data_IF_592042902234
#
_entry.id   IF_592042902234
#
_cell.length_a   1.000
_cell.length_b   1.000
_cell.length_c   1.000
_cell.angle_alpha   90.00
_cell.angle_beta   90.00
_cell.angle_gamma   90.00
#
_symmetry.space_group_name_H-M   'P 1'
#
loop_
_entity.id
_entity.type
_entity.pdbx_description
1 polymer ?
#
# COMPACT_ATOMS: atom_id res chain seq x y z
N UNK A 1 -22.58 -1.98 2.00
CA UNK A 1 -23.16 -0.81 2.51
C UNK A 1 -22.49 -0.80 3.94
N UNK A 2 -22.21 -1.98 4.61
CA UNK A 2 -21.36 -2.01 5.81
C UNK A 2 -19.78 -2.16 6.08
N UNK A 3 -19.21 -1.72 5.06
CA UNK A 3 -17.70 -2.83 5.20
C UNK A 3 -16.66 -1.36 4.86
N UNK A 4 -16.79 -1.02 3.95
CA UNK A 4 -16.22 0.89 3.68
C UNK A 4 -16.15 1.70 5.03
N UNK A 5 -17.53 1.59 5.66
CA UNK A 5 -18.29 2.78 6.59
C UNK A 5 -17.31 1.81 7.98
N UNK A 6 -16.94 0.79 8.09
CA UNK A 6 -16.39 0.00 9.82
C UNK A 6 -14.81 0.28 9.21
N UNK A 7 -14.60 0.07 8.35
CA UNK A 7 -12.93 0.30 8.28
C UNK A 7 -12.52 1.65 8.50
N UNK A 8 -13.46 2.52 7.94
CA UNK A 8 -13.58 4.29 7.92
C UNK A 8 -13.93 5.06 9.14
N UNK A 9 -14.38 3.91 9.69
CA UNK A 9 -15.07 4.07 11.42
C UNK A 9 -14.09 4.54 12.49
N UNK A 10 -13.34 3.14 11.70
CA UNK A 10 -11.90 2.88 12.81
C UNK A 10 -10.52 3.93 12.46
N UNK A 11 -10.64 4.61 11.23
CA UNK A 11 -9.74 5.42 11.31
C UNK A 11 -9.97 6.75 11.47
N UNK A 12 -11.83 7.18 11.64
CA UNK A 12 -12.00 8.20 11.86
C UNK A 12 -12.11 8.54 13.59
N UNK A 13 -11.84 7.25 14.49
CA UNK A 13 -12.08 7.47 15.80
C UNK A 13 -10.71 7.25 16.19
N UNK A 14 -9.63 6.62 15.33
CA UNK A 14 -8.47 6.96 16.19
C UNK A 14 -7.82 8.26 15.40
N UNK A 15 -8.33 8.77 14.80
CA UNK A 15 -7.74 10.16 14.28
C UNK A 15 -8.54 11.06 15.07
N UNK A 16 -9.81 11.14 15.68
CA UNK A 16 -9.69 11.94 17.27
C UNK A 16 -9.49 11.26 18.30
N UNK A 17 -9.41 10.36 18.45
CA UNK A 17 -8.34 10.28 20.12
C UNK A 17 -6.80 10.43 19.95
N UNK A 18 -5.76 10.15 18.71
CA UNK A 18 -4.83 10.60 18.07
C UNK A 18 -4.87 11.79 18.53
N UNK A 19 -5.57 13.02 17.94
CA UNK A 19 -5.63 14.44 18.11
C UNK A 19 -5.72 14.65 19.95
N UNK A 20 -6.40 14.23 20.76
CA UNK A 20 -7.06 14.30 21.87
C UNK A 20 -6.00 14.29 22.71
N UNK A 21 -4.68 13.30 22.69
CA UNK A 21 -3.43 13.10 23.18
C UNK A 21 -2.38 13.45 22.51
N UNK A 22 -2.57 13.72 21.77
CA UNK A 22 -1.08 14.83 20.96
C UNK A 22 -1.13 16.65 21.60
N UNK A 23 0.30 16.34 22.05
CA UNK A 23 0.08 18.07 22.52
C UNK A 23 1.50 18.37 21.71
N UNK A 24 2.04 17.60 21.24
CA UNK A 24 3.69 17.99 20.45
C UNK A 24 3.50 18.06 19.06
N UNK A 25 4.35 18.81 18.37
CA UNK A 25 4.92 18.62 17.23
C UNK A 25 4.72 17.36 16.83
N UNK A 26 3.76 16.83 15.36
CA UNK A 26 3.28 15.72 14.63
C UNK A 26 2.62 16.14 13.50
N UNK A 27 3.19 15.34 12.53
CA UNK A 27 2.58 15.71 11.18
C UNK A 27 1.57 14.12 11.24
N UNK A 28 0.23 14.19 10.38
CA UNK A 28 -0.88 14.09 10.06
C UNK A 28 -1.10 13.56 8.56
N UNK A 29 -1.00 12.84 8.00
CA UNK A 29 -1.93 12.57 6.44
C UNK A 29 -3.06 11.94 6.45
N UNK A 30 -3.97 12.99 6.06
CA UNK A 30 -5.50 12.24 5.93
C UNK A 30 -5.89 12.17 4.67
N UNK A 31 -6.15 11.15 4.22
CA UNK A 31 -6.20 10.78 2.73
C UNK A 31 -8.02 10.88 2.87
N UNK A 32 -8.30 12.04 2.29
CA UNK A 32 -10.26 12.36 1.79
C UNK A 32 -10.01 12.69 -0.02
N UNK A 33 -11.11 12.17 -0.66
CA UNK A 33 -11.68 12.64 -2.11
C UNK A 33 -11.48 14.37 -1.62
N UNK A 34 -11.64 15.25 -2.80
CA UNK A 34 -11.66 16.45 -2.99
C UNK A 34 -13.20 16.99 -2.71
N UNK A 35 -13.44 18.41 -2.87
CA UNK A 35 -14.79 19.40 -2.70
C UNK A 35 -15.72 18.54 -1.54
N UNK A 36 -16.47 18.68 -1.82
CA UNK A 36 -17.90 19.31 -0.38
C UNK A 36 -17.61 17.83 0.52
N UNK A 37 -17.07 16.49 -0.26
CA UNK A 37 -16.99 15.91 1.03
C UNK A 37 -15.88 16.13 1.61
N UNK A 38 -14.45 16.11 1.50
CA UNK A 38 -13.79 16.79 2.48
C UNK A 38 -13.73 17.85 3.03
N UNK A 39 -14.54 18.85 2.99
CA UNK A 39 -15.28 20.02 3.85
C UNK A 39 -15.62 19.75 4.78
N UNK A 40 -16.42 18.73 4.38
CA UNK A 40 -17.41 18.15 5.69
C UNK A 40 -16.71 17.40 6.71
N UNK A 41 -16.13 16.48 6.37
CA UNK A 41 -15.30 15.95 7.29
C UNK A 41 -14.38 16.87 7.99
N UNK A 42 -13.86 17.70 7.27
CA UNK A 42 -13.29 18.75 8.26
C UNK A 42 -13.74 19.72 8.78
N UNK A 43 -14.83 19.92 9.08
CA UNK A 43 -15.87 20.25 9.60
C UNK A 43 -16.13 19.66 10.94
N UNK A 44 -16.09 18.29 10.23
CA UNK A 44 -16.96 17.35 11.51
C UNK A 44 -15.46 16.76 12.39
N UNK A 45 -14.67 16.67 12.16
CA UNK A 45 -13.55 16.81 12.78
C UNK A 45 -12.95 18.06 13.70
N UNK A 46 -13.23 19.11 12.89
CA UNK A 46 -13.14 20.19 14.00
C UNK A 46 -14.30 20.70 15.15
N UNK A 47 -15.71 19.95 14.77
CA UNK A 47 -16.24 19.79 16.06
C UNK A 47 -15.94 19.12 17.29
N UNK A 48 -15.63 17.82 16.91
CA UNK A 48 -15.02 16.86 17.78
C UNK A 48 -13.83 17.11 18.43
N UNK A 49 -12.82 17.78 18.17
CA UNK A 49 -11.47 18.22 18.67
C UNK A 49 -11.89 19.90 19.24
N UNK A 50 -13.11 20.67 19.29
CA UNK A 50 -13.06 21.52 19.99
C UNK A 50 -14.23 21.55 20.94
N UNK A 51 -14.65 20.41 21.22
CA UNK A 51 -15.41 19.59 21.69
C UNK A 51 -14.84 19.28 22.91
N UNK A 52 -13.75 19.09 22.77
CA UNK A 52 -12.80 18.30 23.49
C UNK A 52 -11.80 19.61 24.25
N UNK A 53 -12.32 20.63 23.79
CA UNK A 53 -11.59 22.20 24.74
C UNK A 53 -10.24 22.56 23.73
N UNK A 54 -9.86 21.74 22.77
CA UNK A 54 -9.06 22.59 22.06
C UNK A 54 -9.51 23.55 20.34
N UNK A 55 -8.66 24.28 20.44
CA UNK A 55 -8.71 25.20 19.19
C UNK A 55 -8.32 24.65 17.47
N UNK A 56 -8.92 24.94 16.47
CA UNK A 56 -8.36 24.28 15.03
C UNK A 56 -8.78 25.93 14.36
N UNK A 57 -7.62 25.31 13.84
CA UNK A 57 -6.66 26.31 12.63
C UNK A 57 -6.89 25.48 11.23
N UNK A 58 -7.61 26.39 10.09
CA UNK A 58 -7.94 25.36 8.94
C UNK A 58 -6.75 26.52 7.96
N UNK A 59 -5.84 26.40 7.81
CA UNK A 59 -4.91 26.61 6.40
C UNK A 59 -4.83 26.27 5.00
N UNK A 60 -5.17 26.74 4.05
CA UNK A 60 -5.13 26.05 2.36
C UNK A 60 -3.67 26.55 2.28
N UNK A 61 -3.53 24.90 2.15
CA UNK A 61 -1.64 25.53 1.17
C UNK A 61 -1.75 24.87 -0.58
N UNK A 62 -1.39 25.75 -1.63
CA UNK A 62 -1.56 25.22 -2.90
C UNK A 62 -0.55 25.96 -3.74
N UNK A 63 -0.42 25.73 -4.80
CA UNK A 63 0.85 25.97 -5.76
C UNK A 63 1.00 27.51 -5.78
N UNK A 64 -0.04 28.38 -5.75
CA UNK A 64 0.01 29.93 -5.73
C UNK A 64 0.49 30.70 -4.57
N UNK A 65 0.57 29.75 -3.08
CA UNK A 65 0.51 30.32 -2.04
C UNK A 65 1.30 29.12 -1.22
N UNK A 66 3.05 28.77 -1.89
CA UNK A 66 3.43 27.84 -1.17
C UNK A 66 4.47 27.73 0.21
N UNK A 67 3.71 29.39 0.95
CA UNK A 67 4.83 29.93 2.30
C UNK A 67 3.98 28.70 3.62
N UNK A 68 3.59 27.82 4.07
CA UNK A 68 3.12 27.22 4.90
C UNK A 68 3.38 27.67 6.71
N UNK A 69 4.49 27.82 6.48
CA UNK A 69 5.14 28.73 7.89
C UNK A 69 4.46 29.67 7.99
N UNK A 70 4.99 30.79 7.00
CA UNK A 70 4.37 32.28 7.51
C UNK A 70 2.94 32.55 7.54
N UNK A 71 2.39 31.28 6.80
CA UNK A 71 0.68 31.46 7.39
C UNK A 71 0.63 31.26 8.68
N UNK A 72 1.24 29.87 8.97
CA UNK A 72 1.33 29.61 10.63
C UNK A 72 1.48 30.68 11.75
N UNK A 73 2.55 30.93 11.25
CA UNK A 73 3.31 31.53 11.99
C UNK A 73 2.66 33.23 12.36
N UNK A 74 1.62 33.64 11.74
CA UNK A 74 0.66 34.82 11.84
C UNK A 74 -0.40 34.37 12.19
N UNK A 75 -0.96 32.77 12.97
CA UNK A 75 -2.05 32.37 13.36
C UNK A 75 -1.95 32.90 15.19
N UNK A 76 -3.12 33.33 15.52
CA UNK A 76 -2.85 33.40 17.05
C UNK A 76 -3.40 32.28 17.79
N UNK A 77 -2.05 32.22 18.81
CA UNK A 77 -1.26 30.79 19.26
C UNK A 77 -2.49 30.98 20.75
N UNK A 78 -3.40 30.48 20.03
CA UNK A 78 -4.25 29.68 21.67
C UNK A 78 -3.84 29.22 22.44
N UNK A 79 -3.99 28.46 23.47
CA UNK A 79 -3.40 27.17 24.02
C UNK A 79 -3.61 25.71 23.79
N UNK A 80 -2.69 25.18 22.67
CA UNK A 80 -2.68 23.88 22.15
C UNK A 80 -3.80 23.91 20.80
N UNK A 81 -3.87 25.03 19.63
CA UNK A 81 -4.14 24.62 18.69
C UNK A 81 -4.21 23.27 17.80
N UNK A 82 -4.85 22.94 17.24
CA UNK A 82 -4.53 22.39 15.82
C UNK A 82 -4.81 22.57 14.98
N UNK A 83 -3.51 22.41 13.62
CA UNK A 83 -4.12 22.97 12.29
C UNK A 83 -4.37 21.99 11.56
N UNK A 84 -5.28 22.51 10.73
CA UNK A 84 -5.38 21.90 9.26
C UNK A 84 -5.03 22.10 8.17
N UNK A 85 -4.42 21.39 7.66
CA UNK A 85 -3.91 22.25 6.34
C UNK A 85 -4.83 21.17 4.78
N UNK A 86 -5.34 22.14 4.06
CA UNK A 86 -6.43 21.68 2.87
C UNK A 86 -5.36 22.20 1.90
N UNK A 87 -4.73 20.58 1.39
CA UNK A 87 -3.95 20.72 0.32
C UNK A 87 -4.18 20.91 -1.08
N UNK A 88 -4.50 20.94 -2.02
CA UNK A 88 -5.17 21.16 -3.49
C UNK A 88 -3.81 21.79 -4.24
N UNK A 89 -3.95 21.63 -5.32
CA UNK A 89 -3.66 21.11 -6.75
C UNK A 89 -2.10 20.96 -7.01
N UNK A 90 -1.68 20.25 -6.10
CA UNK A 90 -0.02 19.80 -6.23
C UNK A 90 -0.39 18.33 -6.69
N UNK A 91 -1.38 17.60 -7.23
CA UNK A 91 -1.61 17.05 -8.00
C UNK A 91 -1.40 16.90 -9.85
N UNK A 92 -0.74 18.59 -9.65
CA UNK A 92 -0.31 18.71 -11.28
C UNK A 92 1.19 18.79 -11.45
N UNK A 93 1.63 18.69 -10.07
CA UNK A 93 3.47 18.34 -10.21
C UNK A 93 3.89 16.79 -11.03
N UNK A 94 2.72 15.97 -11.53
CA UNK A 94 3.10 14.85 -12.52
C UNK A 94 3.95 15.05 -13.89
N UNK A 95 4.64 14.20 -13.66
CA UNK A 95 5.96 14.37 -14.66
C UNK A 95 5.26 14.00 -16.58
N UNK A 96 3.95 12.92 -16.13
CA UNK A 96 3.72 13.05 -17.45
C UNK A 96 2.79 13.86 -18.13
N UNK A 97 2.64 15.13 -17.80
CA UNK A 97 1.34 16.28 -17.95
C UNK A 97 2.95 16.94 -18.58
N UNK A 98 3.70 17.33 -18.03
CA UNK A 98 5.08 18.04 -18.35
C UNK A 98 5.49 18.37 -20.19
N UNK A 99 5.81 16.53 -20.15
CA UNK A 99 6.44 15.93 -21.48
C UNK A 99 5.20 16.11 -22.42
N UNK A 100 4.09 15.92 -22.87
CA UNK A 100 3.34 16.05 -23.75
C UNK A 100 3.38 17.49 -24.38
N UNK A 101 2.71 18.48 -23.29
CA UNK A 101 2.74 19.88 -23.85
C UNK A 101 3.41 21.06 -23.37
N UNK A 102 4.68 20.64 -23.00
CA UNK A 102 5.63 21.30 -22.25
C UNK A 102 5.38 22.00 -21.35
N UNK A 103 6.22 22.51 -20.25
CA UNK A 103 6.12 22.73 -18.83
C UNK A 103 5.20 24.14 -18.76
N UNK A 104 3.65 23.58 -18.63
CA UNK A 104 2.50 24.65 -17.86
C UNK A 104 3.16 25.46 -16.54
N UNK A 105 2.63 26.60 -16.42
CA UNK A 105 3.58 27.42 -15.43
C UNK A 105 2.50 26.53 -13.91
N UNK A 106 1.42 26.52 -14.15
CA UNK A 106 0.58 25.35 -13.00
C UNK A 106 1.45 23.98 -12.29
N UNK A 107 1.94 23.32 -13.14
CA UNK A 107 2.75 22.17 -12.85
C UNK A 107 4.18 22.78 -12.41
N UNK A 108 5.25 23.81 -12.95
CA UNK A 108 6.16 24.23 -12.22
C UNK A 108 5.79 24.60 -10.53
N UNK A 109 4.80 25.69 -10.53
CA UNK A 109 4.68 26.27 -9.30
C UNK A 109 3.95 24.67 -8.51
N UNK A 110 3.35 24.01 -8.65
CA UNK A 110 3.03 22.62 -7.91
C UNK A 110 4.47 22.00 -7.56
N UNK A 111 5.18 21.62 -8.28
CA UNK A 111 6.60 21.42 -7.95
C UNK A 111 7.39 22.57 -7.07
N UNK A 112 7.28 23.55 -7.42
CA UNK A 112 7.71 24.49 -6.74
C UNK A 112 7.47 24.59 -5.07
N UNK A 113 5.94 24.62 -5.00
CA UNK A 113 5.28 24.49 -3.71
C UNK A 113 5.45 23.17 -2.54
N UNK A 114 5.71 22.06 -3.45
CA UNK A 114 5.91 20.88 -2.90
C UNK A 114 8.02 21.11 -2.07
N UNK A 115 8.77 21.28 -3.11
CA UNK A 115 10.12 21.83 -2.81
C UNK A 115 9.97 22.98 -1.29
N UNK A 116 9.32 23.89 -1.17
CA UNK A 116 8.99 24.88 -0.42
C UNK A 116 8.79 24.04 0.98
N UNK A 117 7.52 23.38 0.96
CA UNK A 117 7.30 22.36 1.75
C UNK A 117 8.09 21.68 2.54
N UNK A 118 9.15 20.67 2.09
CA UNK A 118 9.84 19.96 2.34
C UNK A 118 11.03 21.05 3.02
N UNK A 119 11.31 22.08 2.47
CA UNK A 119 12.49 22.84 3.33
C UNK A 119 12.15 23.71 4.26
N UNK A 120 10.42 24.13 4.58
CA UNK A 120 10.30 23.97 5.66
C UNK A 120 9.67 23.78 6.54
N UNK A 121 10.11 21.57 6.59
CA UNK A 121 9.85 20.73 7.77
C UNK A 121 10.75 20.79 8.88
N UNK A 122 11.57 21.80 9.02
CA UNK A 122 12.11 22.32 10.56
C UNK A 122 11.25 23.35 11.36
N UNK A 123 10.86 24.33 10.53
CA UNK A 123 10.39 25.19 10.88
C UNK A 123 8.58 24.83 11.12
N UNK A 124 8.28 24.23 10.47
CA UNK A 124 6.74 23.42 10.87
C UNK A 124 7.24 22.77 12.41
N UNK A 125 7.61 21.66 12.64
CA UNK A 125 8.21 21.04 13.59
C UNK A 125 8.34 22.00 14.67
N UNK A 126 8.61 23.33 14.77
CA UNK A 126 9.27 23.75 15.75
C UNK A 126 8.24 24.43 16.30
N UNK A 127 7.07 24.57 15.46
CA UNK A 127 5.32 25.00 16.18
C UNK A 127 5.03 24.19 17.40
N UNK A 128 5.43 23.60 17.96
CA UNK A 128 4.78 22.36 19.06
C UNK A 128 3.44 21.67 18.87
N UNK A 129 3.17 22.02 17.18
CA UNK A 129 1.53 22.03 17.32
C UNK A 129 0.89 20.58 16.42
N UNK A 130 -0.33 20.25 16.66
CA UNK A 130 -0.34 18.77 15.35
C UNK A 130 -0.37 19.96 14.34
N UNK A 131 0.04 18.78 13.41
CA UNK A 131 -0.41 19.47 11.87
C UNK A 131 -0.80 18.11 11.12
N UNK A 132 -2.46 18.70 10.25
CA UNK A 132 -3.03 17.56 9.57
C UNK A 132 -3.39 18.08 8.52
N UNK A 133 -2.53 17.07 7.65
CA UNK A 133 -2.46 17.80 6.02
C UNK A 133 -3.52 16.68 5.29
N UNK A 134 -4.60 17.58 4.67
CA UNK A 134 -5.70 17.11 4.04
C UNK A 134 -5.54 17.04 2.35
N UNK A 135 -5.18 15.99 1.82
CA UNK A 135 -4.92 15.51 0.03
C UNK A 135 -5.52 14.43 -0.13
N UNK A 136 -5.47 14.46 -1.41
CA UNK A 136 -5.94 13.64 -2.16
C UNK A 136 -5.00 12.32 -2.38
N UNK A 137 -5.32 11.06 -2.84
CA UNK A 137 -4.52 10.17 -3.18
C UNK A 137 -3.43 10.50 -4.27
N UNK A 138 -3.48 10.89 -5.42
CA UNK A 138 -2.51 11.94 -6.04
C UNK A 138 -1.78 12.85 -5.51
N UNK A 139 -2.02 14.17 -4.53
CA UNK A 139 -1.50 14.76 -3.70
C UNK A 139 -0.02 13.77 -2.80
N UNK A 140 -0.75 12.50 -2.38
CA UNK A 140 -0.38 12.09 -1.21
C UNK A 140 0.80 11.39 -2.47
N UNK A 141 0.52 11.04 -3.30
CA UNK A 141 1.80 10.42 -4.15
C UNK A 141 2.75 11.39 -4.43
N UNK A 142 2.86 12.54 -4.76
CA UNK A 142 3.29 13.62 -4.99
C UNK A 142 4.40 14.18 -4.03
N UNK A 143 3.70 14.29 -2.90
CA UNK A 143 4.35 14.42 -1.42
C UNK A 143 5.31 13.53 -1.05
N UNK A 144 4.93 12.56 -1.26
CA UNK A 144 6.00 11.23 -0.58
C UNK A 144 7.25 11.31 -1.44
N UNK A 145 7.22 11.44 -3.06
CA UNK A 145 8.03 11.79 -3.74
C UNK A 145 8.71 12.65 -3.97
N UNK A 146 8.01 14.15 -3.51
CA UNK A 146 9.05 15.23 -3.76
C UNK A 146 9.22 16.06 -2.23
N UNK A 147 8.18 15.63 -1.57
CA UNK A 147 8.55 16.19 -0.26
C UNK A 147 9.28 14.98 1.07
N UNK A 148 9.97 14.44 -0.09
CA UNK A 148 9.86 12.83 1.03
C UNK A 148 10.43 13.12 2.37
N UNK A 149 11.55 13.88 2.91
CA UNK A 149 11.83 14.45 4.29
C UNK A 149 10.32 15.14 5.24
N UNK A 150 9.91 15.63 4.74
CA UNK A 150 8.48 16.06 5.26
C UNK A 150 7.54 14.96 5.45
N UNK A 151 7.90 13.84 4.64
CA UNK A 151 6.67 12.53 4.63
C UNK A 151 7.87 11.90 5.55
N UNK A 152 8.72 11.57 5.21
CA UNK A 152 9.30 10.82 6.45
C UNK A 152 9.38 11.06 7.91
N UNK A 153 9.01 11.93 8.13
CA UNK A 153 8.59 12.93 9.32
C UNK A 153 7.56 12.98 9.93
N UNK A 154 6.55 12.25 9.16
CA UNK A 154 5.17 12.02 9.53
C UNK A 154 4.74 11.09 10.63
N UNK A 155 3.68 11.21 11.76
CA UNK A 155 3.24 10.32 12.77
C UNK A 155 2.52 9.82 12.70
N UNK A 156 1.14 10.00 11.01
CA UNK A 156 0.19 8.74 11.13
C UNK A 156 -0.31 9.32 9.71
N UNK A 157 -1.18 8.39 9.02
CA UNK A 157 -1.60 8.54 7.53
C UNK A 157 -3.27 7.68 8.02
N UNK A 158 -4.11 8.47 7.60
CA UNK A 158 -5.31 7.98 7.72
C UNK A 158 -6.12 8.33 6.66
N UNK A 159 -7.33 7.31 6.49
CA UNK A 159 -7.26 6.98 4.68
C UNK A 159 -9.36 7.19 5.48
N UNK A 160 -9.91 8.13 4.59
CA UNK A 160 -11.43 8.90 5.13
C UNK A 160 -12.00 8.36 3.83
N UNK A 161 -11.49 8.16 2.76
CA UNK A 161 -12.02 7.75 1.50
C UNK A 161 -13.25 7.08 1.45
N UNK A 162 -14.38 7.13 1.05
CA UNK A 162 -15.73 6.63 0.87
C UNK A 162 -16.24 6.35 2.30
N UNK A 163 -16.06 7.39 3.11
CA UNK A 163 -16.61 7.72 4.35
C UNK A 163 -18.24 7.90 4.14
N UNK A 164 -18.90 8.83 3.13
CA UNK A 164 -20.03 9.35 2.68
C UNK A 164 -20.53 9.09 1.32
N UNK A 165 -19.87 8.06 0.52
CA UNK A 165 -20.47 8.09 -0.73
C UNK A 165 -21.81 7.20 -0.80
N UNK A 166 -23.28 7.65 -0.24
CA UNK A 166 -24.32 7.26 -0.59
C UNK A 166 -25.28 8.19 -0.33
N UNK A 167 -25.61 8.10 -1.24
CA UNK A 167 -26.91 8.05 -1.64
C UNK A 167 -27.99 6.72 -2.11
N UNK A 168 -29.16 6.49 -1.51
CA UNK A 168 -29.27 4.84 -1.75
C UNK A 168 -29.20 4.78 -3.45
N UNK A 169 -28.42 3.51 -4.18
CA UNK A 169 -28.68 3.33 -5.37
C UNK A 169 -27.72 1.94 -5.44
N UNK A 170 -28.80 1.09 -6.11
CA UNK A 170 -28.58 -0.24 -6.32
C UNK A 170 -27.31 -0.81 -6.32
N UNK A 171 -27.13 -2.11 -6.37
CA UNK A 171 -26.26 -2.92 -6.07
C UNK A 171 -25.57 -3.03 -7.01
N UNK A 172 -24.30 -2.28 -7.64
CA UNK A 172 -23.20 -2.40 -8.22
C UNK A 172 -21.94 -3.08 -8.09
N UNK A 173 -21.22 -3.33 -8.28
CA UNK A 173 -20.36 -4.10 -7.81
C UNK A 173 -18.93 -3.27 -6.84
N UNK A 174 -18.84 -3.77 -5.61
CA UNK A 174 -17.57 -3.16 -5.00
C UNK A 174 -16.82 -2.30 -5.46
N UNK A 175 -16.80 -1.31 -5.38
CA UNK A 175 -15.30 0.10 -6.22
C UNK A 175 -14.71 -1.12 -4.92
N UNK A 176 -13.02 -1.42 -5.48
CA UNK A 176 -11.91 -0.93 -5.45
C UNK A 176 -11.41 -0.22 -4.56
N UNK A 177 -11.34 -0.54 -3.20
CA UNK A 177 -10.27 -0.30 -2.07
C UNK A 177 -8.97 -0.78 -2.63
N UNK A 178 -8.60 -0.14 -3.94
CA UNK A 178 -6.93 -0.48 -4.19
C UNK A 178 -6.56 -0.07 -3.41
N UNK A 179 -6.31 -0.59 -2.07
CA UNK A 179 -5.04 -0.42 -1.02
C UNK A 179 -3.76 -0.37 -2.35
N UNK A 180 -3.41 0.84 -2.70
CA UNK A 180 -2.25 1.25 -3.32
C UNK A 180 -1.21 0.84 -2.77
N UNK A 181 -0.48 -0.52 -3.26
CA UNK A 181 0.80 -1.11 -2.72
C UNK A 181 1.88 -0.44 -2.12
N UNK A 182 1.96 1.08 -2.72
CA UNK A 182 2.70 2.16 -1.86
C UNK A 182 1.93 2.90 -0.67
N UNK A 183 0.87 2.37 -0.25
CA UNK A 183 -0.07 2.84 1.45
C UNK A 183 0.55 1.73 1.88
N UNK A 184 0.60 0.27 1.66
CA UNK A 184 0.75 -0.67 2.51
C UNK A 184 2.31 -0.59 2.69
N UNK A 185 3.09 -0.46 1.58
CA UNK A 185 4.51 -0.02 1.91
C UNK A 185 4.48 0.94 3.24
N UNK A 186 3.67 2.29 2.83
CA UNK A 186 3.43 3.33 3.63
C UNK A 186 3.16 3.12 5.03
N UNK A 187 2.63 2.29 5.38
CA UNK A 187 2.55 1.71 6.99
C UNK A 187 3.12 0.85 7.60
N UNK A 188 4.23 0.06 6.78
CA UNK A 188 5.10 -0.53 7.12
C UNK A 188 6.30 0.15 7.32
N UNK A 189 7.03 1.15 6.92
CA UNK A 189 7.71 2.13 7.12
C UNK A 189 7.53 3.03 8.29
N UNK A 190 6.87 3.09 9.07
CA UNK A 190 6.75 4.03 10.33
C UNK A 190 7.65 3.36 10.97
N UNK A 191 7.88 4.25 11.84
CA UNK A 191 9.02 4.20 13.15
C UNK A 191 8.87 3.34 13.57
N UNK A 192 9.61 2.24 14.30
CA UNK A 192 8.99 1.55 15.42
C UNK A 192 8.37 1.48 16.80
N UNK A 193 8.82 2.86 17.33
CA UNK A 193 7.98 3.93 18.14
C UNK A 193 6.68 3.95 17.66
N UNK A 194 6.26 4.44 16.89
CA UNK A 194 4.74 4.80 16.40
C UNK A 194 4.01 3.10 15.87
N UNK A 195 4.57 2.39 15.36
CA UNK A 195 3.70 0.66 15.29
C UNK A 195 3.42 0.35 16.52
N UNK A 196 4.64 1.02 17.67
CA UNK A 196 4.36 -0.04 19.34
C UNK A 196 3.08 0.90 19.56
N UNK A 197 3.16 2.71 19.82
CA UNK A 197 2.04 3.07 19.83
C UNK A 197 0.41 2.66 19.24
N UNK A 198 0.80 2.57 18.12
CA UNK A 198 -0.40 1.71 17.05
C UNK A 198 -0.88 0.24 17.93
N UNK A 199 -0.25 -1.10 18.20
CA UNK A 199 -0.03 -1.55 18.73
C UNK A 199 -1.03 -1.64 20.09
N UNK A 200 -0.40 -0.58 20.85
CA UNK A 200 -0.84 -0.42 22.35
C UNK A 200 -2.55 -0.19 21.77
N UNK A 201 -2.80 0.63 21.05
CA UNK A 201 -4.02 1.60 20.81
C UNK A 201 -5.27 0.42 20.23
N UNK A 202 -5.15 -0.18 18.81
CA UNK A 202 -5.78 -1.32 18.57
C UNK A 202 -5.86 -2.39 19.95
N UNK A 203 -4.77 -3.05 20.39
CA UNK A 203 -4.88 -3.82 21.61
C UNK A 203 -6.03 -3.54 22.76
N UNK A 204 -6.03 -1.88 23.27
CA UNK A 204 -7.04 -1.49 23.95
C UNK A 204 -8.60 -1.45 23.38
N UNK A 205 -8.38 -1.21 21.68
CA UNK A 205 -9.56 -1.03 21.61
C UNK A 205 -10.28 -2.33 21.30
N UNK A 206 -9.28 -3.67 20.80
CA UNK A 206 -9.67 -4.94 21.20
C UNK A 206 -10.63 -5.25 22.00
N UNK A 207 -10.16 -5.10 23.33
CA UNK A 207 -10.38 -5.56 24.90
C UNK A 207 -11.56 -4.70 24.84
N UNK A 208 -12.02 -3.05 24.70
CA UNK A 208 -13.10 -2.69 24.62
C UNK A 208 -14.14 -3.08 24.30
N UNK A 209 -13.87 -3.82 22.58
CA UNK A 209 -14.79 -3.93 21.68
C UNK A 209 -15.27 -5.80 22.90
N UNK A 210 -14.01 -6.75 23.00
CA UNK A 210 -14.60 -7.36 23.93
C UNK A 210 -15.42 -7.50 24.92
N UNK A 211 -15.53 -6.39 25.54
CA UNK A 211 -16.14 -6.22 27.00
C UNK A 211 -17.28 -5.80 26.78
N UNK A 212 -17.86 -5.32 25.10
CA UNK A 212 -19.38 -4.95 25.52
C UNK A 212 -20.22 -6.42 25.38
N UNK A 213 -21.31 -6.10 25.94
CA UNK A 213 -22.50 -7.37 26.22
C UNK A 213 -22.75 -7.81 24.41
N UNK A 214 -22.33 -7.44 23.53
CA UNK A 214 -22.82 -7.57 22.13
C UNK A 214 -21.48 -7.03 21.08
N UNK A 215 -20.69 -8.06 21.17
CA UNK A 215 -19.21 -7.61 20.12
C UNK A 215 -19.33 -7.39 18.81
N UNK A 216 -19.21 -6.39 18.70
CA UNK A 216 -19.41 -6.37 16.69
C UNK A 216 -18.52 -7.45 16.01
N UNK A 217 -18.47 -8.72 15.70
CA UNK A 217 -17.38 -9.51 15.06
C UNK A 217 -16.51 -9.35 13.76
N UNK A 218 -17.18 -8.18 13.14
CA UNK A 218 -16.35 -7.63 12.10
C UNK A 218 -15.86 -6.58 12.19
N UNK A 219 -16.07 -6.29 13.55
CA UNK A 219 -14.85 -5.05 13.95
C UNK A 219 -13.64 -5.66 15.10
N UNK A 220 -14.20 -7.13 15.29
CA UNK A 220 -12.71 -7.50 16.31
C UNK A 220 -11.98 -8.21 15.22
N UNK A 221 -11.98 -8.84 13.95
CA UNK A 221 -12.09 -9.40 12.95
C UNK A 221 -10.95 -8.31 12.35
N UNK A 222 -11.50 -7.15 12.08
CA UNK A 222 -10.33 -6.15 11.14
C UNK A 222 -9.26 -5.75 12.47
N UNK A 223 -9.88 -5.82 13.47
CA UNK A 223 -8.81 -4.88 14.64
C UNK A 223 -7.41 -6.26 14.91
N UNK A 224 -7.71 -7.04 14.50
CA UNK A 224 -7.00 -8.01 14.71
C UNK A 224 -6.18 -8.27 13.46
N UNK A 225 -6.71 -8.07 12.32
CA UNK A 225 -6.00 -8.68 11.71
C UNK A 225 -5.07 -6.78 11.07
N UNK A 226 -5.05 -5.58 11.76
CA UNK A 226 -4.31 -4.71 11.75
C UNK A 226 -3.11 -5.33 12.85
N UNK A 227 -3.73 -5.73 13.92
CA UNK A 227 -2.89 -6.24 15.26
C UNK A 227 -1.66 -6.92 14.64
N UNK A 228 -1.97 -8.17 13.71
CA UNK A 228 -1.39 -9.00 13.37
C UNK A 228 -0.40 -8.42 12.23
N UNK A 229 -0.51 -7.34 11.74
CA UNK A 229 0.21 -6.70 10.34
C UNK A 229 1.49 -6.37 11.20
N UNK A 230 0.96 -5.01 12.11
CA UNK A 230 1.82 -4.14 12.92
C UNK A 230 2.77 -5.14 13.96
N UNK A 231 2.11 -6.30 14.76
CA UNK A 231 3.25 -6.94 15.73
C UNK A 231 4.44 -7.62 14.42
N UNK A 232 3.81 -7.92 12.89
CA UNK A 232 5.20 -8.57 11.70
C UNK A 232 5.84 -7.55 11.66
N UNK A 233 5.43 -6.21 11.61
CA UNK A 233 6.00 -5.03 10.97
C UNK A 233 7.77 -5.04 12.48
N UNK A 234 6.87 -5.22 13.40
CA UNK A 234 7.84 -5.45 14.32
C UNK A 234 8.85 -6.49 14.79
N UNK A 235 8.21 -7.21 14.07
CA UNK A 235 9.07 -8.54 14.31
C UNK A 235 8.33 -9.28 15.74
N UNK A 236 7.17 -9.21 16.30
CA UNK A 236 7.05 -10.38 16.73
C UNK A 236 5.90 -11.14 16.29
N UNK A 237 6.42 -11.89 15.88
CA UNK A 237 5.96 -12.99 14.83
C UNK A 237 5.14 -13.57 15.72
N UNK A 238 5.00 -14.62 16.85
CA UNK A 238 4.19 -15.04 17.73
C UNK A 238 3.05 -14.21 17.73
N UNK A 239 3.16 -13.07 18.32
CA UNK A 239 1.40 -12.11 18.57
C UNK A 239 1.38 -12.16 17.45
N UNK A 240 2.10 -11.65 16.13
CA UNK A 240 1.60 -11.70 14.90
C UNK A 240 0.64 -12.93 14.45
N UNK A 241 1.23 -14.11 14.65
CA UNK A 241 0.14 -15.43 13.91
C UNK A 241 -0.94 -15.46 15.06
N UNK A 242 -0.93 -15.26 15.96
CA UNK A 242 -2.36 -15.39 17.34
C UNK A 242 -3.37 -14.56 16.73
N UNK A 243 -2.86 -12.73 16.22
CA UNK A 243 -3.95 -12.14 15.93
C UNK A 243 -4.33 -12.40 14.66
N UNK A 244 -4.04 -13.02 13.72
CA UNK A 244 -3.83 -13.39 12.30
C UNK A 244 -4.67 -14.53 12.31
N UNK A 245 -4.35 -15.51 13.10
CA UNK A 245 -5.23 -16.88 13.74
C UNK A 245 -6.84 -16.46 14.29
N UNK A 246 -6.65 -15.36 15.17
CA UNK A 246 -8.06 -14.86 15.56
C UNK A 246 -8.92 -14.55 14.55
N UNK A 247 -8.23 -13.62 13.84
CA UNK A 247 -8.63 -12.78 12.66
C UNK A 247 -9.68 -13.61 11.59
N UNK A 248 -8.78 -14.70 11.29
CA UNK A 248 -9.25 -15.76 10.36
C UNK A 248 -10.48 -17.03 11.08
N UNK A 249 -10.26 -17.11 12.10
CA UNK A 249 -11.80 -17.69 13.26
C UNK A 249 -12.75 -16.75 12.93
N UNK A 250 -12.51 -15.57 13.21
CA UNK A 250 -13.87 -14.55 13.36
C UNK A 250 -14.76 -14.53 11.75
N UNK A 251 -13.59 -14.29 10.73
CA UNK A 251 -14.09 -14.25 9.32
C UNK A 251 -14.58 -15.37 9.16
N UNK A 252 -14.07 -16.43 9.05
CA UNK A 252 -15.01 -18.04 8.87
C UNK A 252 -16.33 -18.11 9.62
N UNK A 253 -16.42 -17.51 10.96
CA UNK A 253 -17.61 -17.28 11.18
C UNK A 253 -18.45 -16.87 10.95
N UNK A 254 -18.07 -15.43 9.89
CA UNK A 254 -18.79 -14.43 9.58
C UNK A 254 -19.37 -14.76 8.45
N UNK A 255 -18.66 -15.77 7.34
CA UNK A 255 -18.23 -16.38 6.35
C UNK A 255 -19.97 -17.41 6.29
N UNK A 256 -19.91 -18.17 7.22
CA UNK A 256 -21.05 -19.54 7.55
C UNK A 256 -22.16 -18.72 7.75
N UNK A 257 -22.56 -17.48 8.34
CA UNK A 257 -24.02 -16.78 8.22
C UNK A 257 -24.26 -16.01 7.03
N UNK A 258 -24.05 -16.57 6.13
CA UNK A 258 -24.65 -15.89 4.25
C UNK A 258 -24.28 -14.56 3.76
N UNK A 259 -23.05 -14.14 4.46
CA UNK A 259 -22.63 -12.87 4.14
C UNK A 259 -21.41 -13.09 3.34
N UNK A 260 -21.21 -13.53 1.72
CA UNK A 260 -20.38 -13.82 0.64
C UNK A 260 -19.35 -13.01 0.73
N UNK A 261 -19.44 -11.79 1.50
CA UNK A 261 -18.88 -10.58 1.53
C UNK A 261 -17.52 -11.02 2.69
N UNK A 262 -17.60 -11.49 3.24
CA UNK A 262 -16.46 -11.70 4.61
C UNK A 262 -15.49 -13.03 3.78
N UNK A 263 -15.91 -13.99 2.89
CA UNK A 263 -14.92 -14.75 1.90
C UNK A 263 -13.81 -13.85 1.68
N UNK A 264 -13.97 -12.68 1.18
CA UNK A 264 -12.64 -11.81 0.16
C UNK A 264 -11.81 -11.42 1.79
N UNK A 265 -12.46 -11.30 2.79
CA UNK A 265 -11.42 -11.12 3.82
C UNK A 265 -10.99 -11.76 4.77
N UNK A 266 -11.39 -12.99 4.33
CA UNK A 266 -10.77 -14.45 5.20
C UNK A 266 -10.22 -15.16 3.86
N UNK A 267 -9.95 -14.71 2.71
CA UNK A 267 -8.85 -14.68 1.62
C UNK A 267 -7.60 -13.80 1.72
N UNK A 268 -8.20 -12.81 2.09
CA UNK A 268 -6.54 -11.67 2.42
C UNK A 268 -5.61 -12.29 3.51
N UNK A 269 -6.99 -12.41 4.77
CA UNK A 269 -5.88 -12.83 6.12
C UNK A 269 -5.44 -14.38 5.77
N UNK A 270 -5.77 -15.27 5.39
CA UNK A 270 -5.16 -16.68 4.67
C UNK A 270 -4.16 -16.59 3.89
N UNK A 271 -4.04 -15.30 2.90
CA UNK A 271 -3.28 -14.97 2.09
C UNK A 271 -1.79 -14.44 3.05
N UNK A 272 -1.79 -13.70 3.77
CA UNK A 272 -1.54 -13.26 4.87
C UNK A 272 -0.76 -14.16 5.60
N UNK A 273 -1.25 -15.18 6.22
CA UNK A 273 -0.69 -16.22 6.99
C UNK A 273 0.19 -16.99 6.55
N UNK A 274 -0.43 -17.10 4.86
CA UNK A 274 0.72 -18.37 4.21
C UNK A 274 1.62 -17.54 4.19
N UNK A 275 2.05 -16.56 3.99
CA UNK A 275 3.24 -15.40 3.63
C UNK A 275 3.98 -15.89 4.86
N UNK A 276 3.43 -15.08 6.26
CA UNK A 276 3.73 -14.94 7.35
C UNK A 276 4.20 -16.93 7.66
N UNK A 277 3.77 -17.51 7.60
CA UNK A 277 4.41 -19.09 7.80
C UNK A 277 5.71 -19.47 7.20
N UNK A 278 5.41 -19.13 5.43
CA UNK A 278 6.88 -18.96 4.85
C UNK A 278 7.81 -18.39 4.93
N UNK A 279 7.85 -17.13 5.48
CA UNK A 279 9.06 -16.26 5.95
C UNK A 279 9.91 -17.02 7.15
N UNK A 280 8.45 -17.99 8.41
CA UNK A 280 9.22 -18.44 9.69
C UNK A 280 9.50 -20.25 9.26
N UNK A 281 9.68 -20.32 7.89
CA UNK A 281 9.84 -21.84 7.30
C UNK A 281 8.86 -22.65 7.57
N UNK A 282 7.75 -22.74 7.80
CA UNK A 282 6.53 -23.29 7.94
C UNK A 282 6.00 -23.64 6.85
N UNK A 283 6.38 -24.50 5.70
CA UNK A 283 5.97 -24.74 4.25
C UNK A 283 4.99 -25.61 4.26
N UNK A 284 4.95 -26.26 4.96
CA UNK A 284 3.48 -26.92 4.91
C UNK A 284 2.54 -26.08 5.02
N UNK A 285 2.12 -25.52 6.61
CA UNK A 285 1.41 -24.80 6.95
C UNK A 285 0.70 -23.68 5.83
N UNK A 286 2.18 -22.80 5.42
CA UNK A 286 1.75 -21.90 4.12
C UNK A 286 1.40 -22.22 3.20
N UNK A 287 1.98 -23.47 2.81
CA UNK A 287 0.56 -24.52 1.50
C UNK A 287 -0.42 -24.13 1.63
N UNK A 288 -0.87 -25.09 2.61
CA UNK A 288 -2.25 -25.47 2.97
C UNK A 288 -2.96 -23.48 3.30
N UNK A 289 -2.41 -22.26 4.07
CA UNK A 289 -3.11 -21.50 3.93
C UNK A 289 -3.54 -20.83 2.96
N UNK A 290 -2.21 -20.86 2.08
CA UNK A 290 -2.53 -20.56 0.39
C UNK A 290 -3.30 -20.78 -0.72
N UNK A 291 -3.37 -22.02 -0.27
CA UNK A 291 -4.52 -22.72 -0.85
C UNK A 291 -5.55 -22.55 -1.09
N UNK A 292 -6.21 -22.41 0.23
CA UNK A 292 -7.63 -22.44 0.36
C UNK A 292 -7.47 -21.04 0.49
N UNK A 293 -6.88 -19.82 0.87
CA UNK A 293 -6.68 -18.56 0.01
C UNK A 293 -7.42 -18.46 -1.43
N UNK A 294 -6.00 -19.71 -2.68
CA UNK A 294 -7.19 -19.31 -3.90
C UNK A 294 -8.20 -19.71 -4.20
N UNK A 295 -8.73 -20.98 -3.27
CA UNK A 295 -9.85 -21.68 -3.65
C UNK A 295 -11.40 -20.72 -3.22
N UNK A 296 -11.11 -20.31 -2.38
CA UNK A 296 -11.70 -18.85 -2.31
C UNK A 296 -11.61 -17.67 -3.10
N UNK A 297 -10.77 -17.37 -3.69
CA UNK A 297 -10.67 -16.30 -4.64
C UNK A 297 -10.67 -16.86 -5.71
N UNK A 298 -10.67 -18.21 -6.36
CA UNK A 298 -11.20 -18.34 -7.91
C UNK A 298 -12.80 -18.99 -7.50
N UNK A 299 -13.54 -18.87 -6.16
CA UNK A 299 -15.29 -18.33 -5.93
C UNK A 299 -15.45 -17.38 -6.42
N UNK A 300 -14.95 -16.52 -5.39
CA UNK A 300 -15.57 -15.23 -5.88
C UNK A 300 -14.52 -14.42 -7.42
N UNK A 301 -13.69 -14.66 -7.83
CA UNK A 301 -13.56 -14.21 -9.38
C UNK A 301 -14.17 -14.94 -10.42
N UNK A 302 -15.06 -15.98 -10.38
CA UNK A 302 -15.83 -16.33 -10.78
C UNK A 302 -17.12 -15.69 -11.02
N UNK A 303 -17.42 -15.44 -10.08
CA UNK A 303 -18.76 -14.19 -9.53
C UNK A 303 -18.90 -12.79 -10.29
N UNK A 304 -17.57 -12.59 -9.79
CA UNK A 304 -16.84 -11.03 -10.04
C UNK A 304 -15.67 -10.86 -10.46
N UNK A 305 -15.27 -11.12 -11.77
CA UNK A 305 -14.45 -11.42 -12.32
C UNK A 305 -13.40 -10.08 -12.18
N UNK A 306 -13.46 -9.23 -12.62
CA UNK A 306 -13.10 -7.73 -12.67
C UNK A 306 -12.65 -7.10 -11.07
N UNK A 307 -13.13 -7.94 -9.88
CA UNK A 307 -12.99 -7.43 -8.61
C UNK A 307 -11.67 -8.32 -7.74
N UNK A 308 -11.83 -9.89 -8.27
CA UNK A 308 -11.06 -10.63 -7.91
C UNK A 308 -10.09 -11.35 -8.51
N UNK A 309 -10.25 -11.04 -9.91
CA UNK A 309 -8.73 -11.71 -11.17
C UNK A 309 -7.25 -11.06 -10.22
N UNK A 310 -7.20 -9.74 -10.41
CA UNK A 310 -6.26 -9.24 -9.16
C UNK A 310 -5.22 -10.07 -8.45
N UNK A 311 -6.32 -10.25 -7.26
CA UNK A 311 -5.86 -10.96 -6.02
C UNK A 311 -5.57 -12.07 -6.26
N UNK A 312 -6.57 -13.26 -7.14
CA UNK A 312 -6.21 -14.44 -6.94
C UNK A 312 -5.03 -14.81 -8.19
N UNK A 313 -4.29 -13.89 -9.20
CA UNK A 313 -3.24 -14.08 -9.61
C UNK A 313 -1.98 -13.82 -8.83
N UNK A 314 -2.37 -12.97 -7.86
CA UNK A 314 -1.27 -12.43 -6.86
C UNK A 314 -1.39 -13.75 -5.69
N UNK A 315 -2.30 -14.50 -5.34
CA UNK A 315 -2.16 -16.11 -4.57
C UNK A 315 -1.39 -17.18 -5.62
N UNK A 316 -1.74 -17.47 -6.70
CA UNK A 316 -1.45 -18.16 -7.34
C UNK A 316 0.37 -17.55 -7.45
N UNK A 317 0.82 -16.67 -7.72
CA UNK A 317 1.81 -16.47 -7.94
C UNK A 317 3.10 -17.12 -6.62
N UNK A 318 2.29 -16.68 -5.47
CA UNK A 318 2.66 -17.35 -4.05
C UNK A 318 2.23 -18.56 -3.83
N UNK A 319 1.09 -19.21 -4.54
CA UNK A 319 1.30 -20.94 -4.70
C UNK A 319 2.38 -21.42 -5.31
N UNK A 320 2.63 -21.15 -6.19
CA UNK A 320 3.67 -21.60 -7.13
C UNK A 320 5.02 -21.40 -6.55
N UNK A 321 5.16 -20.64 -6.10
CA UNK A 321 6.88 -19.82 -5.00
C UNK A 321 6.85 -21.02 -4.08
N UNK A 322 5.76 -21.21 -3.17
CA UNK A 322 5.49 -22.18 -1.80
C UNK A 322 5.49 -23.93 -2.71
N UNK A 323 4.73 -23.85 -3.47
CA UNK A 323 4.67 -25.57 -4.00
C UNK A 323 6.48 -25.74 -4.74
N UNK A 324 7.40 -24.70 -5.39
CA UNK A 324 8.17 -25.03 -5.90
C UNK A 324 9.29 -25.34 -4.78
N UNK A 325 9.06 -24.30 -3.57
CA UNK A 325 9.75 -24.71 -2.10
C UNK A 325 9.65 -26.22 -1.55
N UNK A 326 8.90 -26.75 -1.93
CA UNK A 326 8.73 -28.06 -1.49
C UNK A 326 8.96 -28.96 -2.59
N UNK A 327 9.04 -29.29 -3.53
CA UNK A 327 9.73 -29.79 -5.06
C UNK A 327 8.72 -30.36 -5.69
N UNK A 328 7.22 -29.84 -5.14
CA UNK A 328 6.08 -29.80 -6.43
C UNK A 328 6.03 -28.71 -7.19
N UNK A 329 6.91 -29.55 -7.89
CA UNK A 329 7.67 -28.73 -9.41
C UNK A 329 6.41 -28.40 -10.34
N UNK A 330 5.29 -29.23 -10.75
CA UNK A 330 4.07 -29.43 -11.48
C UNK A 330 3.53 -28.37 -11.10
N UNK A 331 2.72 -28.97 -9.74
CA UNK A 331 1.79 -27.96 -9.45
C UNK A 331 2.38 -26.81 -9.52
N UNK A 332 3.69 -26.10 -9.07
CA UNK A 332 4.41 -24.88 -9.20
C UNK A 332 4.41 -24.35 -10.78
N UNK A 333 4.37 -25.21 -11.59
CA UNK A 333 3.94 -25.14 -12.93
C UNK A 333 2.41 -24.52 -13.53
N UNK A 334 1.75 -25.41 -12.62
CA UNK A 334 0.49 -24.89 -13.23
C UNK A 334 0.14 -23.87 -12.76
N UNK A 335 0.44 -23.27 -11.14
CA UNK A 335 -0.20 -22.46 -10.18
C UNK A 335 0.26 -20.94 -10.81
N UNK A 336 1.83 -21.16 -11.36
CA UNK A 336 2.23 -19.78 -12.20
C UNK A 336 2.26 -19.59 -13.52
N UNK A 337 1.46 -20.54 -14.58
CA UNK A 337 0.81 -20.45 -15.91
C UNK A 337 -0.51 -20.01 -15.61
N UNK A 338 -1.33 -20.37 -15.06
CA UNK A 338 -2.43 -19.44 -14.24
C UNK A 338 -2.32 -18.48 -14.02
N UNK A 339 -1.45 -17.92 -13.11
CA UNK A 339 -1.22 -16.46 -12.90
C UNK A 339 -0.65 -15.60 -14.01
N UNK A 340 0.15 -16.31 -14.77
CA UNK A 340 0.60 -15.25 -16.08
C UNK A 340 -0.60 -14.81 -17.17
N UNK A 341 -1.76 -16.00 -17.01
CA UNK A 341 -2.94 -15.91 -17.73
C UNK A 341 -3.67 -14.57 -17.36
N UNK A 342 -4.07 -14.70 -16.42
CA UNK A 342 -4.75 -14.03 -15.14
C UNK A 342 -4.57 -12.49 -15.43
N UNK A 343 -3.19 -12.39 -15.62
CA UNK A 343 -1.93 -11.39 -15.63
C UNK A 343 -2.18 -10.67 -17.04
N UNK A 344 -1.95 -11.09 -17.88
CA UNK A 344 -2.16 -10.74 -19.55
C UNK A 344 -3.50 -10.67 -19.50
N UNK A 345 -4.35 -11.25 -19.20
CA UNK A 345 -5.73 -10.76 -19.21
C UNK A 345 -6.09 -9.40 -18.97
N UNK A 346 -5.60 -8.97 -17.54
CA UNK A 346 -5.57 -8.28 -16.81
C UNK A 346 -5.02 -7.09 -17.41
N UNK A 347 -3.80 -6.93 -17.63
CA UNK A 347 -2.98 -6.05 -18.54
C UNK A 347 -3.21 -5.71 -20.33
N UNK A 348 -4.40 -6.47 -20.63
CA UNK A 348 -5.21 -5.62 -21.99
C UNK A 348 -5.74 -5.33 -21.76
N UNK A 349 -6.96 -4.88 -20.73
CA UNK A 349 -7.87 -4.03 -19.88
C UNK A 349 -7.16 -2.86 -19.51
N UNK A 350 -6.16 -2.96 -18.55
CA UNK A 350 -5.66 -1.73 -18.03
C UNK A 350 -3.78 -1.96 -18.07
N UNK A 351 -3.39 -1.62 -19.15
CA UNK A 351 -1.57 -1.78 -18.84
C UNK A 351 -1.03 -1.69 -17.75
N UNK A 352 -1.11 -0.14 -17.57
CA UNK A 352 -0.45 0.68 -16.20
C UNK A 352 -0.48 0.04 -15.38
N UNK A 353 -1.63 -0.81 -14.96
CA UNK A 353 -1.72 -1.13 -13.83
C UNK A 353 -1.29 -2.52 -13.68
N UNK A 354 -1.63 -3.07 -14.64
CA UNK A 354 -0.87 -4.89 -14.61
C UNK A 354 0.37 -5.47 -15.39
N UNK A 355 1.08 -4.69 -16.21
CA UNK A 355 2.29 -5.08 -16.41
C UNK A 355 3.04 -4.96 -15.33
N UNK A 356 3.37 -4.51 -14.54
CA UNK A 356 4.10 -4.93 -13.14
C UNK A 356 3.80 -6.62 -13.12
N UNK A 357 2.53 -6.52 -12.66
CA UNK A 357 2.18 -7.93 -11.88
C UNK A 357 2.58 -8.94 -13.02
N UNK A 358 2.45 -9.05 -14.51
CA UNK A 358 2.78 -10.08 -15.54
C UNK A 358 3.67 -9.94 -15.19
N UNK A 359 5.23 -9.01 -15.62
CA UNK A 359 6.15 -9.32 -14.89
C UNK A 359 6.89 -9.97 -14.09
N UNK A 360 6.07 -9.92 -12.85
CA UNK A 360 5.92 -10.80 -11.94
C UNK A 360 6.25 -12.03 -12.11
N UNK A 361 4.80 -12.52 -12.66
CA UNK A 361 4.42 -14.05 -12.96
C UNK A 361 5.37 -14.75 -13.91
N UNK A 362 5.80 -13.89 -14.86
CA UNK A 362 6.86 -14.14 -15.66
C UNK A 362 8.37 -14.71 -15.38
N UNK A 363 8.70 -13.86 -14.31
CA UNK A 363 9.41 -14.40 -13.64
C UNK A 363 9.88 -15.47 -13.09
N UNK A 364 8.66 -15.49 -12.30
CA UNK A 364 7.91 -16.51 -11.66
C UNK A 364 8.01 -17.93 -12.08
N UNK A 365 7.28 -17.66 -13.25
CA UNK A 365 7.04 -19.08 -14.47
C UNK A 365 8.47 -19.52 -14.84
N UNK A 366 9.40 -18.79 -15.31
CA UNK A 366 10.67 -18.75 -15.80
C UNK A 366 11.65 -19.28 -14.58
N UNK A 367 11.11 -19.20 -13.38
CA UNK A 367 12.24 -19.91 -12.58
C UNK A 367 11.69 -21.15 -12.34
N UNK A 368 10.18 -21.76 -12.14
CA UNK A 368 9.71 -22.47 -11.97
C UNK A 368 9.79 -24.12 -13.65
N UNK A 369 9.91 -22.90 -14.74
CA UNK A 369 10.35 -23.78 -16.16
C UNK A 369 11.89 -24.36 -15.33
N UNK A 370 12.83 -23.38 -15.11
CA UNK A 370 13.88 -23.49 -14.77
C UNK A 370 14.50 -24.97 -14.25
N UNK A 371 13.49 -25.01 -12.94
CA UNK A 371 13.93 -25.78 -12.00
C UNK A 371 13.40 -27.66 -12.33
N UNK A 372 12.14 -27.36 -13.76
CA UNK A 372 11.80 -28.45 -14.32
C UNK A 372 12.62 -28.60 -15.55
N UNK A 373 13.74 -27.94 -15.61
CA UNK A 373 14.71 -28.18 -17.13
C UNK A 373 14.51 -27.54 -18.08
N UNK A 374 13.35 -27.08 -18.18
CA UNK A 374 12.78 -26.71 -19.62
C UNK A 374 13.50 -25.10 -19.61
N UNK A 375 14.73 -25.41 -19.92
CA UNK A 375 15.36 -23.73 -20.22
C UNK A 375 15.09 -22.74 -20.89
N UNK A 376 15.16 -23.57 -22.25
CA UNK A 376 14.43 -22.43 -23.40
C UNK A 376 13.10 -21.55 -22.82
N UNK A 377 12.28 -22.49 -22.50
CA UNK A 377 10.99 -21.73 -22.07
C UNK A 377 11.09 -20.94 -20.58
N UNK A 378 12.08 -20.96 -19.70
CA UNK A 378 12.39 -20.35 -18.76
C UNK A 378 12.71 -19.01 -19.42
N UNK A 379 13.88 -19.25 -20.24
CA UNK A 379 14.59 -17.90 -20.97
C UNK A 379 13.60 -16.88 -22.06
N UNK A 380 12.49 -17.90 -22.60
CA UNK A 380 11.43 -17.33 -23.11
C UNK A 380 10.41 -16.27 -22.11
N UNK A 381 9.96 -17.11 -21.03
CA UNK A 381 9.23 -16.20 -20.11
C UNK A 381 10.12 -15.06 -19.56
N UNK A 382 11.43 -15.32 -18.69
CA UNK A 382 12.26 -14.49 -18.25
C UNK A 382 12.64 -13.19 -18.92
N UNK A 383 13.09 -13.72 -20.90
CA UNK A 383 13.15 -12.48 -21.33
C UNK A 383 11.85 -11.05 -21.62
N UNK A 384 10.24 -11.91 -21.69
CA UNK A 384 8.97 -11.16 -22.04
C UNK A 384 9.24 -10.26 -20.83
N UNK A 385 9.63 -10.84 -19.08
CA UNK A 385 9.52 -9.85 -17.90
C UNK A 385 10.37 -8.84 -18.56
N UNK A 386 11.62 -8.98 -18.64
CA UNK A 386 13.01 -7.79 -18.53
C UNK A 386 12.07 -6.97 -19.89
N UNK A 387 11.73 -7.08 -21.03
CA UNK A 387 11.23 -6.39 -21.97
C UNK A 387 10.46 -5.59 -21.06
N UNK A 388 9.11 -6.14 -20.45
CA UNK A 388 8.15 -5.17 -19.44
C UNK A 388 8.43 -4.58 -19.12
N UNK A 389 9.58 -4.67 -17.99
CA UNK A 389 10.27 -3.91 -16.82
C UNK A 389 11.39 -3.10 -17.44
N UNK A 390 11.89 -2.87 -18.77
CA UNK A 390 12.61 -1.86 -19.70
C UNK A 390 11.49 -0.86 -20.18
N UNK A 391 10.34 -1.15 -20.12
CA UNK A 391 9.46 -0.20 -20.75
C UNK A 391 9.09 0.33 -19.67
N UNK A 392 8.49 -0.16 -18.39
CA UNK A 392 8.18 0.22 -17.23
C UNK A 392 9.47 1.52 -16.72
N UNK A 393 10.61 0.82 -16.54
CA UNK A 393 11.76 1.41 -16.06
C UNK A 393 12.01 3.06 -17.18
N UNK A 394 11.98 2.98 -18.38
CA UNK A 394 11.48 4.14 -19.14
C UNK A 394 10.86 5.00 -18.53
N UNK A 395 9.63 4.83 -18.50
CA UNK A 395 8.49 5.84 -18.01
C UNK A 395 9.16 6.05 -16.38
N UNK A 396 8.91 5.22 -15.55
CA UNK A 396 9.47 5.62 -14.28
C UNK A 396 10.59 4.69 -13.57
N UNK A 397 11.55 5.68 -13.80
CA UNK A 397 12.70 4.85 -12.93
C UNK A 397 13.26 4.16 -11.99
N UNK A 398 12.73 5.67 -11.03
CA UNK A 398 12.97 5.10 -9.78
C UNK A 398 12.11 3.88 -8.66
N UNK A 399 10.93 3.93 -9.55
CA UNK A 399 10.00 2.39 -9.24
C UNK A 399 10.41 1.49 -9.74
N UNK A 400 10.85 1.16 -11.07
CA UNK A 400 11.38 0.05 -11.70
C UNK A 400 12.62 -0.71 -11.65
N UNK A 401 13.68 0.40 -11.51
CA UNK A 401 15.06 -0.08 -12.04
C UNK A 401 15.44 -1.12 -11.50
N UNK A 402 15.13 -1.03 -9.57
CA UNK A 402 15.02 -2.34 -9.13
C UNK A 402 14.74 -3.63 -9.67
N UNK A 403 13.46 -3.58 -10.10
CA UNK A 403 13.24 -4.83 -10.68
C UNK A 403 13.58 -5.25 -11.37
N UNK A 404 14.05 -4.25 -12.57
CA UNK A 404 14.67 -4.64 -14.08
C UNK A 404 15.77 -5.19 -13.55
N UNK A 405 17.13 -4.96 -12.51
CA UNK A 405 17.97 -5.51 -12.13
C UNK A 405 17.60 -7.15 -11.61
N UNK A 406 17.02 -7.14 -10.75
CA UNK A 406 16.67 -8.18 -10.51
C UNK A 406 16.41 -9.36 -11.97
N UNK A 407 15.24 -8.85 -12.46
CA UNK A 407 14.83 -9.84 -14.02
C UNK A 407 15.96 -10.17 -14.76
N UNK A 408 16.81 -9.16 -14.72
CA UNK A 408 18.06 -8.95 -15.32
C UNK A 408 19.38 -10.32 -14.66
N UNK A 409 19.23 -10.40 -13.75
CA UNK A 409 20.18 -11.37 -12.87
C UNK A 409 19.59 -12.81 -13.29
N UNK A 410 17.91 -12.93 -13.02
CA UNK A 410 17.57 -14.25 -13.22
C UNK A 410 17.67 -14.67 -15.02
N UNK A 411 17.45 -13.78 -15.77
CA UNK A 411 18.08 -13.57 -17.18
C UNK A 411 18.97 -14.21 -17.68
N UNK A 412 20.18 -13.92 -16.89
CA UNK A 412 21.82 -13.87 -16.99
C UNK A 412 22.03 -15.38 -16.30
N UNK A 413 21.08 -15.86 -15.25
CA UNK A 413 21.20 -17.19 -14.98
C UNK A 413 20.69 -18.19 -15.79
N UNK A 414 19.85 -18.06 -16.72
CA UNK A 414 18.97 -19.02 -17.68
C UNK A 414 20.21 -19.30 -18.64
N UNK A 415 20.44 -18.01 -19.26
CA UNK A 415 21.55 -17.95 -20.32
C UNK A 415 22.34 -18.73 -20.04
N UNK A 416 22.95 -18.54 -18.59
CA UNK A 416 23.95 -19.35 -18.19
C UNK A 416 23.86 -20.94 -18.63
N UNK A 417 22.60 -21.15 -18.12
CA UNK A 417 22.55 -22.88 -17.76
C UNK A 417 22.09 -23.28 -19.00
N UNK A 418 22.06 -22.36 -20.32
CA UNK A 418 22.20 -22.80 -21.73
C UNK A 418 23.52 -22.42 -22.47
N UNK A 419 24.44 -22.19 -21.49
CA UNK A 419 25.60 -22.38 -21.94
C UNK A 419 26.32 -20.78 -22.90
N UNK A 420 24.77 -19.82 -22.88
CA UNK A 420 25.24 -18.47 -23.07
C UNK A 420 25.82 -17.49 -22.49
N UNK A 421 27.06 -17.91 -22.87
CA UNK A 421 27.93 -17.27 -21.80
C UNK A 421 28.21 -15.46 -21.75
N UNK A 422 28.05 -14.88 -23.22
CA UNK A 422 28.58 -13.79 -23.75
C UNK A 422 27.31 -12.78 -23.17
N UNK A 423 26.09 -13.54 -23.64
CA UNK A 423 24.78 -12.64 -23.22
C UNK A 423 24.37 -12.87 -21.89
N UNK A 424 24.91 -13.74 -21.03
CA UNK A 424 24.53 -13.57 -19.51
C UNK A 424 25.22 -12.61 -18.54
N UNK A 425 26.96 -12.91 -19.50
CA UNK A 425 27.96 -11.47 -18.65
C UNK A 425 27.19 -10.11 -18.98
N UNK A 426 26.90 -9.98 -20.16
CA UNK A 426 26.25 -8.49 -20.51
C UNK A 426 24.91 -8.62 -19.45
N UNK A 427 24.12 -9.57 -19.56
CA UNK A 427 22.94 -9.45 -18.74
C UNK A 427 23.05 -9.06 -17.31
N UNK A 428 23.99 -9.95 -16.90
CA UNK A 428 24.99 -9.11 -15.59
C UNK A 428 25.22 -7.69 -15.43
N UNK A 429 26.44 -7.64 -16.42
CA UNK A 429 26.86 -5.98 -16.05
C UNK A 429 25.65 -5.20 -16.15
N UNK A 430 25.06 -5.53 -17.28
CA UNK A 430 23.54 -4.38 -17.18
C UNK A 430 22.72 -4.40 -15.59
N UNK A 431 22.67 -5.20 -15.04
CA UNK A 431 22.29 -5.19 -13.76
C UNK A 431 22.96 -4.69 -12.65
N UNK A 432 24.64 -4.73 -12.80
CA UNK A 432 24.95 -4.30 -11.89
C UNK A 432 25.58 -2.81 -12.24
N UNK A 433 25.17 -2.63 -13.07
CA UNK A 433 25.17 -0.87 -13.56
C UNK A 433 24.38 -0.10 -13.16
N UNK A 434 23.01 -0.91 -13.35
CA UNK A 434 21.80 -0.74 -12.82
C UNK A 434 21.86 -0.15 -10.65
N UNK A 435 21.85 -1.16 -10.33
CA UNK A 435 22.37 -1.34 -8.66
C UNK A 435 23.42 -0.34 -8.36
N UNK A 436 24.43 0.26 -8.88
CA UNK A 436 25.30 0.80 -8.35
C UNK A 436 24.76 2.32 -9.23
N UNK A 437 23.93 2.72 -9.75
CA UNK A 437 23.19 3.63 -9.80
C UNK A 437 22.19 4.47 -9.39
N UNK A 438 21.37 3.36 -8.69
CA UNK A 438 20.86 3.46 -7.47
C UNK A 438 21.46 3.81 -6.05
N UNK A 439 22.69 2.97 -5.60
CA UNK A 439 23.39 2.96 -4.64
C UNK A 439 23.92 4.58 -4.72
N UNK A 440 24.37 5.10 -6.14
CA UNK A 440 25.13 6.66 -6.09
C UNK A 440 23.71 7.87 -6.24
N UNK A 441 22.99 7.32 -6.22
CA UNK A 441 21.42 8.11 -6.29
C UNK A 441 20.73 8.52 -4.82
N UNK A 442 21.15 7.38 -4.03
CA UNK A 442 20.88 7.60 -2.49
C UNK A 442 22.31 7.95 -2.06
N UNK A 443 23.01 7.99 -2.21
CA UNK A 443 24.10 8.75 -1.49
C UNK A 443 24.80 10.10 -1.75
N UNK A 444 24.06 10.71 -2.66
CA UNK A 444 23.58 12.25 -3.34
C UNK A 444 23.00 12.75 -2.13
N UNK A 445 23.49 13.75 -1.50
CA UNK A 445 22.40 14.33 -0.16
C UNK A 445 21.34 15.19 -1.15
N UNK A 446 20.60 15.19 -0.65
CA UNK A 446 19.20 16.27 -1.30
C UNK A 446 19.49 17.80 -1.72
#
# INVERSE_FOLDING_TARGET
>A
MGKASEQIGTDWELLEEVLSLTQEAAFFFVLCDEGMFRERQMQRLREAVEAKGRSVQVVRFDPESPHLFSKLDSLPIDSSPVVFVDVRGIELARESYAEMVGPRQPALNARRALQSLNLQREQLAALKTPILFWVSAQAMGQIAQRAADLFATRSGIFDLRGFESFPRLEVSAPERTVRSPALLRATLDLPADELRRRLQLYGRRLREEEAKPSPHLPRQAALHQELARIAWALRESTQALEHQAAAITLYRKLATNAREDFLAHLAASLHNLGAMLSDLGRREDALAATQEAVDIRRKLAAQQPDAFLPDLAGSLNNLGIMLSDLGRREDALAAAQEAVELCRQLAVQQPDAFLPDLATSLNNLGATLSDLGRREEALAATQEAVNIRRRLAAQQPDAFLPDLAMSLNNLGSMLSDLGRREEALAAAQEAAALYRRRATARRLPP
#
